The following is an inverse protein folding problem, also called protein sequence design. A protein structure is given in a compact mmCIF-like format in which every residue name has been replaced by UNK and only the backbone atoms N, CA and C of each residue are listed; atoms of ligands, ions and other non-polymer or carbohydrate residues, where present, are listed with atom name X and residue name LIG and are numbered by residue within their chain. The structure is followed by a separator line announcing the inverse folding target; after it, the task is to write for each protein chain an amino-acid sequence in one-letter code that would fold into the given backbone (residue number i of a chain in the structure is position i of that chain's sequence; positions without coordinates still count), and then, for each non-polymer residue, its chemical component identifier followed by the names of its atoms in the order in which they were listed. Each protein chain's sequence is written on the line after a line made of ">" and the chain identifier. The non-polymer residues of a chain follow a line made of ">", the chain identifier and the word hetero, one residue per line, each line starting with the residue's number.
data_IF_168440941679
#
_entry.id   IF_168440941679
#
_cell.length_a   1.000
_cell.length_b   1.000
_cell.length_c   1.000
_cell.angle_alpha   90.00
_cell.angle_beta   90.00
_cell.angle_gamma   90.00
#
_symmetry.space_group_name_H-M   'P 1'
#
loop_
_entity.id
_entity.type
_entity.pdbx_description
1 polymer ?
#
# COMPACT_ATOMS: atom_id res chain seq x y z
N UNK A 1 26.65 32.94 -28.99
CA UNK A 1 25.60 32.87 -28.25
C UNK A 1 24.46 31.51 -29.09
N UNK A 2 24.33 30.70 -28.45
CA UNK A 2 23.26 29.83 -29.10
C UNK A 2 23.07 28.81 -27.70
N UNK A 3 21.56 29.13 -26.56
CA UNK A 3 22.39 27.96 -25.61
C UNK A 3 21.78 26.45 -26.24
N UNK A 4 22.55 25.63 -25.42
CA UNK A 4 21.79 24.16 -25.92
C UNK A 4 21.16 23.64 -23.93
N UNK A 5 19.89 23.78 -24.44
CA UNK A 5 19.38 23.29 -23.15
C UNK A 5 19.03 22.15 -22.48
N UNK A 6 20.30 21.29 -22.41
CA UNK A 6 20.98 20.04 -22.50
C UNK A 6 20.82 19.61 -21.13
N UNK A 7 20.65 20.48 -19.93
CA UNK A 7 20.92 20.16 -18.76
C UNK A 7 19.58 20.20 -17.37
N UNK A 8 18.57 20.56 -18.30
CA UNK A 8 17.33 20.79 -17.40
C UNK A 8 16.60 19.85 -16.62
N UNK A 9 17.09 18.74 -16.79
CA UNK A 9 16.28 17.81 -15.29
C UNK A 9 17.56 17.07 -14.73
N UNK A 10 18.17 17.36 -13.68
CA UNK A 10 18.90 16.71 -12.28
C UNK A 10 18.22 15.06 -11.92
N UNK A 11 19.35 14.60 -11.95
CA UNK A 11 18.63 13.24 -11.50
C UNK A 11 17.57 13.35 -10.58
N UNK A 12 17.73 14.63 -9.33
CA UNK A 12 16.37 14.74 -8.69
C UNK A 12 14.98 14.84 -9.59
N UNK A 13 14.91 15.29 -10.70
CA UNK A 13 13.80 15.96 -11.62
C UNK A 13 13.32 14.55 -12.43
N UNK A 14 14.40 14.01 -12.95
CA UNK A 14 14.44 12.44 -13.60
C UNK A 14 13.49 11.53 -12.50
N UNK A 15 13.97 11.35 -11.19
CA UNK A 15 13.57 10.46 -10.13
C UNK A 15 12.32 10.86 -9.90
N UNK A 16 11.47 11.91 -10.11
CA UNK A 16 10.45 12.84 -9.85
C UNK A 16 9.80 12.44 -10.71
N UNK A 17 10.00 12.26 -11.64
CA UNK A 17 9.10 11.74 -12.93
C UNK A 17 8.89 10.47 -12.85
N UNK A 18 10.17 9.29 -12.72
CA UNK A 18 9.49 8.44 -12.40
C UNK A 18 8.55 7.93 -11.12
N UNK A 19 8.76 8.13 -10.06
CA UNK A 19 8.22 7.94 -8.95
C UNK A 19 7.03 8.15 -9.22
N UNK A 20 6.61 9.54 -10.05
CA UNK A 20 5.00 10.08 -10.27
C UNK A 20 4.15 8.89 -11.43
N UNK A 21 5.16 8.69 -12.19
CA UNK A 21 4.88 7.51 -13.74
C UNK A 21 4.40 6.50 -12.89
N UNK A 22 5.28 5.62 -12.06
CA UNK A 22 5.15 4.57 -11.60
C UNK A 22 3.88 4.87 -10.63
N UNK A 23 3.45 5.57 -9.67
CA UNK A 23 2.19 5.42 -8.85
C UNK A 23 1.00 5.69 -10.14
N UNK A 24 1.32 6.46 -10.95
CA UNK A 24 0.13 6.91 -11.77
C UNK A 24 -0.36 5.10 -12.18
N UNK A 25 0.59 5.07 -12.83
CA UNK A 25 1.09 3.44 -13.76
C UNK A 25 -0.12 2.06 -12.87
N UNK A 26 0.61 2.09 -11.70
CA UNK A 26 0.25 0.87 -10.45
C UNK A 26 -1.21 1.59 -10.08
N UNK A 27 -1.79 2.75 -10.21
CA UNK A 27 -3.20 3.21 -9.27
C UNK A 27 -3.88 2.98 -10.74
N UNK A 28 -3.80 3.11 -12.22
CA UNK A 28 -4.72 2.11 -13.19
C UNK A 28 -4.69 0.98 -13.29
N UNK A 29 -3.65 0.08 -12.97
CA UNK A 29 -3.41 -1.38 -13.09
C UNK A 29 -4.56 -2.03 -12.15
N UNK A 30 -4.47 -1.11 -11.01
CA UNK A 30 -5.33 -2.12 -10.05
C UNK A 30 -6.72 -1.35 -9.94
N UNK A 31 -7.13 -0.21 -10.67
CA UNK A 31 -8.44 0.05 -10.78
C UNK A 31 -9.91 -0.99 -10.94
N UNK A 32 -9.10 -2.70 -11.05
CA UNK A 32 -10.39 -3.12 -10.94
C UNK A 32 -10.91 -3.90 -9.00
N UNK A 33 -9.45 -3.20 -8.73
CA UNK A 33 -9.73 -4.03 -7.41
C UNK A 33 -10.43 -2.82 -6.46
N UNK A 34 -10.59 -1.57 -6.82
CA UNK A 34 -11.26 -0.55 -6.12
C UNK A 34 -13.33 -0.43 -5.65
N UNK A 35 -13.57 -1.24 -6.88
CA UNK A 35 -14.82 -1.99 -6.64
C UNK A 35 -15.14 -2.84 -5.82
N UNK A 36 -14.09 -4.01 -5.29
CA UNK A 36 -13.93 -5.51 -4.90
C UNK A 36 -14.76 -5.20 -3.36
N UNK A 37 -15.39 -5.95 -3.27
CA UNK A 37 -16.21 -6.54 -1.63
C UNK A 37 -15.41 -7.56 -1.00
N UNK A 38 -15.34 -7.25 0.32
CA UNK A 38 -14.91 -8.25 1.15
C UNK A 38 -15.16 -9.76 0.60
N UNK A 39 -13.96 -10.82 0.91
CA UNK A 39 -14.03 -11.78 0.28
C UNK A 39 -12.81 -13.31 1.17
N UNK A 40 -13.40 -14.66 1.37
CA UNK A 40 -13.02 -15.39 2.10
C UNK A 40 -13.19 -14.99 3.91
N UNK A 41 -11.94 -14.59 3.77
CA UNK A 41 -11.41 -14.36 5.55
C UNK A 41 -11.62 -12.86 6.49
N UNK A 42 -12.24 -12.04 5.47
CA UNK A 42 -12.77 -10.79 5.41
C UNK A 42 -13.62 -10.80 6.70
N UNK A 43 -14.57 -11.73 6.50
CA UNK A 43 -15.49 -11.82 7.87
C UNK A 43 -15.19 -12.09 8.82
N UNK A 44 -13.88 -12.70 9.12
CA UNK A 44 -13.22 -12.69 10.36
C UNK A 44 -12.54 -11.88 10.88
N UNK A 45 -11.88 -11.23 9.88
CA UNK A 45 -10.62 -10.12 10.12
C UNK A 45 -11.03 -8.83 10.17
N UNK A 46 -12.58 -8.63 9.82
CA UNK A 46 -13.12 -7.44 9.45
C UNK A 46 -14.52 -7.70 9.59
N UNK A 47 -15.32 -7.76 9.17
CA UNK A 47 -17.37 -8.03 9.54
C UNK A 47 -17.44 -8.34 10.65
N UNK A 48 -16.99 -9.38 11.43
CA UNK A 48 -17.67 -9.59 12.76
C UNK A 48 -16.62 -9.95 13.29
N UNK A 49 -15.69 -9.12 13.26
CA UNK A 49 -14.51 -8.31 14.45
C UNK A 49 -14.67 -7.86 15.36
N UNK A 50 -14.95 -8.36 16.61
CA UNK A 50 -15.27 -7.01 17.57
C UNK A 50 -14.22 -6.46 18.37
N UNK A 51 -13.03 -6.82 18.04
CA UNK A 51 -11.99 -6.31 18.93
C UNK A 51 -11.35 -4.87 17.57
N UNK A 52 -12.63 -4.55 16.58
CA UNK A 52 -12.64 -3.37 16.19
C UNK A 52 -13.36 -2.23 16.63
N UNK A 53 -14.34 -2.51 17.07
CA UNK A 53 -15.57 -1.91 17.39
C UNK A 53 -15.75 -2.11 18.79
N UNK A 54 -15.39 -2.61 20.03
CA UNK A 54 -15.50 -3.05 21.43
C UNK A 54 -14.57 -1.69 21.56
N UNK A 55 -14.99 -1.65 22.86
CA UNK A 55 -14.49 -0.17 24.03
C UNK A 55 -13.01 -0.65 24.26
N UNK A 56 -13.09 -1.95 24.46
CA UNK A 56 -11.45 -2.49 25.10
C UNK A 56 -10.65 -3.24 24.34
N UNK A 57 -11.42 -2.95 23.14
CA UNK A 57 -10.31 -3.71 21.50
C UNK A 57 -9.06 -3.34 21.37
N UNK A 58 -8.71 -1.95 21.98
CA UNK A 58 -7.10 -1.49 21.82
C UNK A 58 -6.33 -2.47 22.83
N UNK A 59 -6.78 -2.66 24.32
CA UNK A 59 -6.36 -3.48 24.67
C UNK A 59 -5.97 -5.14 24.38
N UNK A 60 -7.21 -5.66 23.60
CA UNK A 60 -7.50 -6.72 23.42
C UNK A 60 -6.53 -6.68 22.15
N UNK A 61 -6.48 -6.00 20.83
CA UNK A 61 -5.71 -6.33 20.24
C UNK A 61 -3.96 -6.51 20.29
N UNK A 62 -3.50 -5.94 21.30
CA UNK A 62 -1.87 -5.87 21.80
C UNK A 62 -1.47 -6.82 22.17
N UNK A 63 -2.72 -6.99 23.74
CA UNK A 63 -2.50 -7.73 25.06
C UNK A 63 -3.43 -9.56 25.48
N UNK A 64 -3.92 -9.64 24.57
CA UNK A 64 -4.79 -10.87 24.40
C UNK A 64 -4.35 -11.54 23.41
N UNK A 65 -4.48 -12.77 23.53
CA UNK A 65 -5.05 -13.98 22.48
C UNK A 65 -6.01 -14.25 21.72
N UNK A 66 -6.92 -13.42 22.46
CA UNK A 66 -8.45 -13.15 21.73
C UNK A 66 -8.58 -13.14 20.03
N UNK A 67 -8.05 -13.85 19.35
CA UNK A 67 -8.66 -13.36 17.78
C UNK A 67 -9.43 -13.86 17.10
N UNK A 68 -10.54 -13.69 16.24
CA UNK A 68 -11.22 -14.65 15.59
C UNK A 68 -10.34 -15.52 14.11
N UNK A 69 -9.45 -15.11 14.38
CA UNK A 69 -8.36 -15.74 12.73
C UNK A 69 -6.97 -16.00 13.33
N UNK A 70 -6.25 -14.58 13.38
CA UNK A 70 -4.56 -14.78 13.87
C UNK A 70 -4.54 -13.37 14.65
N UNK A 71 -3.27 -13.80 15.47
CA UNK A 71 -2.80 -12.81 16.15
C UNK A 71 -2.06 -11.46 15.05
N UNK A 72 -2.59 -10.77 14.30
CA UNK A 72 -2.03 -9.67 13.74
C UNK A 72 -2.03 -8.06 14.82
N UNK A 73 -1.70 -7.83 15.88
CA UNK A 73 -2.04 -6.63 16.54
C UNK A 73 -1.87 -5.72 15.47
N UNK A 74 -0.67 -5.21 14.76
CA UNK A 74 -0.52 -4.08 13.83
C UNK A 74 -1.54 -3.95 12.68
N UNK A 75 -2.11 -5.27 11.93
CA UNK A 75 -3.46 -5.16 10.91
C UNK A 75 -4.31 -5.13 11.65
N UNK A 76 -5.21 -5.41 12.78
CA UNK A 76 -6.10 -5.07 13.83
C UNK A 76 -6.27 -3.64 13.90
N UNK A 77 -5.26 -3.01 14.06
CA UNK A 77 -4.71 -1.68 14.53
C UNK A 77 -5.18 -0.40 13.53
N UNK A 78 -4.80 -1.80 12.22
CA UNK A 78 -4.94 -0.13 11.06
C UNK A 78 -6.47 -1.07 10.59
N UNK A 79 -7.33 -2.15 10.90
CA UNK A 79 -8.85 -2.17 10.73
C UNK A 79 -9.23 -1.75 11.53
N UNK A 80 -9.10 -1.80 12.69
CA UNK A 80 -10.17 -1.31 13.99
C UNK A 80 -9.92 1.28 13.34
N UNK A 81 -8.65 1.56 12.91
CA UNK A 81 -9.07 2.91 12.47
C UNK A 81 -9.97 3.42 10.86
N UNK A 82 -9.17 1.89 10.66
CA UNK A 82 -10.31 2.15 8.63
C UNK A 82 -11.57 1.76 9.18
N UNK A 83 -11.98 0.64 9.82
CA UNK A 83 -13.54 0.68 10.52
C UNK A 83 -14.01 1.85 10.64
N UNK A 84 -13.59 2.54 11.90
CA UNK A 84 -14.04 3.57 12.81
C UNK A 84 -14.25 4.95 11.61
N UNK A 85 -13.22 5.11 10.27
CA UNK A 85 -13.19 6.12 9.45
C UNK A 85 -14.10 5.56 8.39
N UNK A 86 -14.50 4.40 7.67
CA UNK A 86 -15.09 4.09 6.59
C UNK A 86 -16.10 3.22 6.33
N UNK A 87 -16.20 2.67 7.82
CA UNK A 87 -16.93 1.42 8.51
C UNK A 87 -17.07 0.01 7.41
N UNK A 88 -17.77 -0.51 7.04
CA UNK A 88 -17.65 -1.57 6.13
C UNK A 88 -17.59 -0.80 4.61
N UNK A 89 -17.40 0.36 4.60
CA UNK A 89 -17.05 0.61 2.75
C UNK A 89 -15.76 0.29 2.09
N UNK A 90 -15.39 -0.62 1.59
CA UNK A 90 -14.31 -1.37 0.99
C UNK A 90 -13.24 -0.55 0.30
N UNK A 91 -14.00 0.38 -0.01
CA UNK A 91 -13.00 1.27 -0.42
C UNK A 91 -11.70 1.92 -0.11
N UNK A 92 -12.44 2.57 1.49
CA UNK A 92 -11.17 2.98 2.27
C UNK A 92 -10.16 2.25 2.30
N UNK A 93 -10.39 1.00 2.81
CA UNK A 93 -9.04 0.02 2.74
C UNK A 93 -8.44 -0.46 1.58
N UNK A 94 -9.05 -0.93 0.29
CA UNK A 94 -8.35 -0.59 -0.90
C UNK A 94 -7.52 0.16 -1.00
N UNK A 95 -7.59 1.76 -1.18
CA UNK A 95 -7.03 2.86 -1.06
C UNK A 95 -5.96 2.86 -0.13
N UNK A 96 -6.28 2.35 1.08
CA UNK A 96 -5.34 2.21 2.15
C UNK A 96 -4.11 1.08 1.54
N UNK A 97 -4.45 0.51 1.50
CA UNK A 97 -3.49 -0.98 0.66
C UNK A 97 -2.80 -0.70 -0.39
N UNK A 98 -3.53 0.22 -1.61
CA UNK A 98 -2.50 0.77 -2.34
C UNK A 98 -1.95 1.77 -2.21
N UNK A 99 -1.42 2.59 -1.83
CA UNK A 99 -1.21 3.74 -1.18
C UNK A 99 0.14 3.38 -0.82
N UNK A 100 -0.07 2.34 0.38
CA UNK A 100 1.00 1.20 0.93
C UNK A 100 1.74 0.49 0.16
N UNK A 101 1.16 -0.02 -1.20
CA UNK A 101 2.15 -0.49 -1.99
C UNK A 101 2.91 0.24 -2.89
N UNK A 102 2.05 1.44 -3.33
CA UNK A 102 3.11 2.43 -4.21
C UNK A 102 4.28 3.29 -3.01
N UNK A 103 3.93 2.86 -1.66
CA UNK A 103 4.67 3.79 -1.18
C UNK A 103 6.35 2.55 -0.74
N UNK A 104 5.59 1.15 -1.32
CA UNK A 104 6.77 0.02 -0.83
C UNK A 104 7.52 -0.11 -2.11
N UNK A 105 6.87 0.08 -3.48
CA UNK A 105 7.21 -0.07 -4.44
C UNK A 105 8.58 1.10 -5.01
N UNK A 106 7.88 2.41 -4.47
CA UNK A 106 9.02 3.73 -4.13
C UNK A 106 9.91 3.31 -3.68
N UNK A 107 10.03 2.70 -2.30
CA UNK A 107 10.90 2.32 -1.47
C UNK A 107 12.41 1.14 -1.63
N UNK A 108 11.37 0.17 -2.44
CA UNK A 108 12.25 -1.04 -3.22
C UNK A 108 13.16 -0.26 -4.78
N UNK A 109 12.82 0.34 -5.08
CA UNK A 109 13.34 1.36 -6.34
C UNK A 109 14.48 1.99 -5.83
N UNK A 110 14.07 2.57 -4.17
CA UNK A 110 14.94 3.95 -3.58
C UNK A 110 16.50 3.05 -3.04
N UNK A 111 15.75 1.44 -2.50
CA UNK A 111 16.94 0.79 -2.09
C UNK A 111 17.86 0.42 -2.57
N UNK A 112 17.22 -0.38 -3.84
CA UNK A 112 17.79 -0.80 -5.08
C UNK A 112 19.11 -0.33 -5.48
N UNK A 113 18.52 1.07 -5.90
CA UNK A 113 19.10 2.51 -6.51
C UNK A 113 20.45 3.07 -5.79
N UNK A 114 20.09 2.85 -4.01
CA UNK A 114 20.95 2.85 -3.36
C UNK A 114 21.92 2.08 -3.60
N UNK A 115 22.07 0.85 -3.33
CA UNK A 115 22.93 -0.36 -4.10
C UNK A 115 23.42 -0.16 -5.20
N UNK A 116 23.03 0.56 -6.21
CA UNK A 116 23.31 0.63 -7.43
C UNK A 116 23.01 -0.83 -8.15
N UNK A 117 22.23 -1.26 -8.15
CA UNK A 117 21.50 -2.31 -9.06
C UNK A 117 21.20 -1.81 -9.86
N UNK A 118 21.97 -2.24 -11.88
CA UNK A 118 21.96 -2.04 -12.82
C UNK A 118 19.94 -2.47 -13.00
N UNK A 119 19.43 -1.70 -13.71
CA UNK A 119 17.36 -1.73 -13.83
C UNK A 119 16.77 -1.94 -12.66
N UNK A 120 17.34 -0.97 -11.56
CA UNK A 120 16.47 -1.08 -9.98
C UNK A 120 14.98 -0.51 -10.61
N UNK A 121 15.07 0.77 -11.64
CA UNK A 121 13.58 1.07 -11.93
C UNK A 121 13.14 -0.08 -12.75
N UNK A 122 13.45 -0.72 -13.09
CA UNK A 122 12.29 -2.00 -14.02
C UNK A 122 12.18 -3.10 -12.53
N UNK A 123 13.11 -3.16 -12.08
CA UNK A 123 12.82 -4.30 -10.44
C UNK A 123 11.37 -3.26 -9.73
N UNK A 124 11.42 -2.59 -9.73
CA UNK A 124 10.68 -2.02 -9.04
C UNK A 124 9.01 -1.99 -9.59
N UNK A 125 9.06 -1.78 -11.18
CA UNK A 125 8.19 -1.61 -11.91
C UNK A 125 7.71 -3.33 -12.09
N UNK A 126 8.41 -3.92 -12.09
CA UNK A 126 7.81 -5.55 -11.94
C UNK A 126 7.41 -5.72 -10.75
N UNK A 127 7.73 -5.18 -9.58
CA UNK A 127 7.10 -5.18 -8.39
C UNK A 127 5.64 -4.94 -7.97
N UNK A 128 5.65 -3.43 -8.54
CA UNK A 128 4.48 -2.56 -8.45
C UNK A 128 3.11 -3.12 -9.60
N UNK A 129 3.52 -3.82 -10.55
CA UNK A 129 2.45 -4.48 -11.47
C UNK A 129 2.41 -5.59 -11.57
N UNK A 130 3.27 -6.68 -10.63
CA UNK A 130 3.19 -8.43 -11.03
C UNK A 130 1.75 -8.21 -9.85
N UNK A 131 0.85 -8.95 -10.55
CA UNK A 131 -0.42 -9.25 -10.13
C UNK A 131 -0.57 -10.43 -8.50
N UNK A 132 0.53 -10.45 -8.07
CA UNK A 132 0.76 -11.39 -7.21
C UNK A 132 0.85 -10.91 -5.77
N UNK A 133 1.35 -9.42 -6.57
CA UNK A 133 1.38 -8.28 -5.37
C UNK A 133 0.15 -7.55 -5.08
N UNK A 134 -0.37 -7.35 -3.84
CA UNK A 134 -1.84 -6.61 -3.48
C UNK A 134 -3.04 -7.51 -4.28
#
# INVERSE_FOLDING_TARGET
>A
MHGNARRIFSSRARALIFAVVLAAVTIFAYRPAWHGGFLWDDDAYIINNELLTAPDGWQRIWFSLDSPSQYFPFTYSTFRIERALWGLNTTGYHWVNLLLHIGNALLVWAVLARLRLPGSWLAAAIFALHPVQV
#
